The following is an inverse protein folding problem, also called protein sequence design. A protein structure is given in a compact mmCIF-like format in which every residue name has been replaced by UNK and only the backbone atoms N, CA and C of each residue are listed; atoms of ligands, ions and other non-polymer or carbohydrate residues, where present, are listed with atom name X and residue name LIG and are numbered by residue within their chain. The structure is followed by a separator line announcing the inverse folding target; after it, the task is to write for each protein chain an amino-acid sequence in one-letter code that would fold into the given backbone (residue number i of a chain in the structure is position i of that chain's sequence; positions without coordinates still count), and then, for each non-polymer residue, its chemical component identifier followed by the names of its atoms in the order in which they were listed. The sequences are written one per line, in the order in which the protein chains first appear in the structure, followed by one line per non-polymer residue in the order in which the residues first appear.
data_IF_977279422051
#
_entry.id   IF_977279422051
#
_cell.length_a   1.000
_cell.length_b   1.000
_cell.length_c   1.000
_cell.angle_alpha   90.00
_cell.angle_beta   90.00
_cell.angle_gamma   90.00
#
_symmetry.space_group_name_H-M   'P 1'
#
loop_
_entity.id
_entity.type
_entity.pdbx_description
1 polymer ?
#
# COMPACT_ATOMS: atom_id res chain seq x y z
N UNK A 1 30.45 72.93 -68.34
CA UNK A 1 30.91 72.15 -67.26
C UNK A 1 29.62 71.61 -65.96
N UNK A 2 28.59 71.81 -66.29
CA UNK A 2 27.52 71.41 -65.51
C UNK A 2 26.79 70.08 -65.28
N UNK A 3 26.81 69.23 -66.28
CA UNK A 3 25.93 68.36 -66.24
C UNK A 3 26.75 67.21 -65.49
N UNK A 4 28.22 66.54 -65.62
CA UNK A 4 28.92 65.78 -64.81
C UNK A 4 28.65 66.51 -63.21
N UNK A 5 28.79 67.32 -62.79
CA UNK A 5 28.75 67.58 -61.27
C UNK A 5 27.13 67.41 -61.52
N UNK A 6 26.01 67.52 -62.00
CA UNK A 6 25.08 67.34 -61.62
C UNK A 6 24.78 65.23 -61.53
N UNK A 7 25.37 64.82 -62.41
CA UNK A 7 25.00 63.47 -62.28
C UNK A 7 26.04 62.98 -61.44
N UNK A 8 27.26 63.49 -60.28
CA UNK A 8 28.20 62.68 -59.60
C UNK A 8 26.69 63.21 -58.40
N UNK A 9 26.30 64.63 -58.22
CA UNK A 9 25.77 64.58 -57.35
C UNK A 9 24.49 63.95 -56.81
N UNK A 10 23.75 63.49 -57.93
CA UNK A 10 22.82 62.32 -58.28
C UNK A 10 23.34 61.22 -57.56
N UNK A 11 24.18 60.70 -58.26
CA UNK A 11 24.65 59.48 -57.41
C UNK A 11 25.21 59.41 -55.94
N UNK A 12 25.43 60.53 -55.96
CA UNK A 12 26.16 60.39 -54.14
C UNK A 12 24.52 60.81 -53.27
N UNK A 13 23.78 61.28 -53.74
CA UNK A 13 22.58 61.26 -52.99
C UNK A 13 22.09 59.83 -53.28
N UNK A 14 21.75 58.89 -54.19
CA UNK A 14 21.20 57.58 -54.39
C UNK A 14 21.95 56.89 -53.40
N UNK A 15 23.39 56.78 -53.21
CA UNK A 15 24.71 55.79 -52.52
C UNK A 15 24.32 56.20 -50.98
N UNK A 16 23.85 57.70 -50.99
CA UNK A 16 23.03 57.57 -49.19
C UNK A 16 22.05 57.09 -49.19
N UNK A 17 21.08 57.15 -49.84
CA UNK A 17 19.71 56.65 -49.88
C UNK A 17 20.10 55.06 -49.60
N UNK A 18 20.97 54.57 -50.46
CA UNK A 18 20.79 52.80 -50.45
C UNK A 18 22.35 52.93 -49.56
N UNK A 19 22.50 53.61 -48.63
CA UNK A 19 23.64 53.05 -47.29
C UNK A 19 22.45 52.90 -46.05
N UNK A 20 21.28 54.28 -45.61
CA UNK A 20 20.40 54.21 -45.52
C UNK A 20 19.43 52.81 -45.24
N UNK A 21 18.80 52.42 -46.24
CA UNK A 21 18.18 51.44 -46.35
C UNK A 21 18.65 50.31 -45.89
N UNK A 22 20.04 49.89 -46.54
CA UNK A 22 20.74 49.01 -46.04
C UNK A 22 20.92 49.19 -43.94
N UNK A 23 21.48 50.05 -43.68
CA UNK A 23 21.36 50.18 -41.91
C UNK A 23 19.73 50.20 -41.24
N UNK A 24 19.01 50.36 -41.73
CA UNK A 24 17.29 49.86 -41.65
C UNK A 24 17.36 48.60 -41.86
N UNK A 25 17.85 47.66 -42.73
CA UNK A 25 17.99 46.42 -43.02
C UNK A 25 18.48 45.31 -41.98
N UNK A 26 19.51 46.08 -41.89
CA UNK A 26 20.22 45.57 -40.22
C UNK A 26 19.67 45.36 -38.89
N UNK A 27 19.17 46.60 -39.09
CA UNK A 27 18.52 46.85 -37.41
C UNK A 27 17.09 46.14 -37.46
N UNK A 28 16.73 45.83 -38.63
CA UNK A 28 15.64 45.23 -38.89
C UNK A 28 15.73 43.22 -38.35
N UNK A 29 16.55 42.79 -39.33
CA UNK A 29 17.40 41.86 -39.17
C UNK A 29 17.80 41.35 -37.31
N UNK A 30 18.39 41.98 -36.78
CA UNK A 30 18.41 41.62 -35.43
C UNK A 30 16.91 42.24 -34.71
N UNK A 31 16.56 42.89 -35.03
CA UNK A 31 15.42 42.91 -34.32
C UNK A 31 14.33 41.53 -34.20
N UNK A 32 13.87 41.21 -35.58
CA UNK A 32 13.31 39.91 -35.60
C UNK A 32 13.95 38.30 -34.87
N UNK A 33 15.57 38.63 -35.02
CA UNK A 33 16.63 37.37 -34.75
C UNK A 33 15.98 37.57 -32.91
N UNK A 34 16.14 38.97 -32.47
CA UNK A 34 16.02 39.22 -30.66
C UNK A 34 14.37 38.44 -30.51
N UNK A 35 13.00 39.45 -31.64
CA UNK A 35 11.62 38.77 -31.23
C UNK A 35 11.78 37.24 -30.64
N UNK A 36 12.76 36.37 -32.17
CA UNK A 36 12.47 34.73 -32.28
C UNK A 36 13.07 34.39 -31.19
N UNK A 37 14.42 34.99 -30.51
CA UNK A 37 14.77 34.20 -29.01
C UNK A 37 13.70 34.42 -28.35
N UNK A 38 12.88 35.60 -28.07
CA UNK A 38 12.09 35.96 -27.04
C UNK A 38 11.20 35.06 -26.79
N UNK A 39 10.54 34.31 -28.31
CA UNK A 39 9.52 33.61 -28.79
C UNK A 39 9.84 32.90 -28.19
N UNK A 40 11.23 32.26 -28.26
CA UNK A 40 11.57 30.80 -28.29
C UNK A 40 11.48 30.61 -26.66
N UNK A 41 12.52 30.88 -25.99
CA UNK A 41 12.62 31.04 -24.78
C UNK A 41 10.86 31.36 -24.07
N UNK A 42 10.10 32.01 -24.46
CA UNK A 42 8.15 32.11 -23.25
C UNK A 42 7.92 31.31 -23.18
N UNK A 43 8.28 30.52 -24.98
CA UNK A 43 7.34 29.16 -25.22
C UNK A 43 7.82 28.04 -24.80
N UNK A 44 9.37 27.71 -24.21
CA UNK A 44 9.72 26.74 -23.40
C UNK A 44 9.84 27.12 -22.12
N UNK A 45 9.54 28.47 -21.28
CA UNK A 45 9.06 28.45 -20.53
C UNK A 45 7.42 28.03 -20.19
N UNK A 46 7.04 28.19 -21.21
CA UNK A 46 5.82 28.40 -20.91
C UNK A 46 5.03 26.65 -21.16
N UNK A 47 5.84 25.88 -21.85
CA UNK A 47 5.85 24.15 -21.81
C UNK A 47 5.95 23.67 -20.55
N UNK A 48 7.41 23.83 -20.40
CA UNK A 48 7.79 24.01 -18.62
C UNK A 48 6.47 24.15 -17.55
N UNK A 49 5.96 25.75 -17.57
CA UNK A 49 4.65 25.78 -16.22
C UNK A 49 4.08 24.82 -16.59
N UNK A 50 3.31 24.54 -17.95
CA UNK A 50 2.05 23.69 -17.84
C UNK A 50 2.63 22.38 -17.81
N UNK A 51 3.62 21.93 -18.53
CA UNK A 51 4.20 20.33 -17.60
C UNK A 51 4.37 20.31 -16.08
N UNK A 52 4.68 21.37 -15.86
CA UNK A 52 4.94 21.49 -14.41
C UNK A 52 3.43 21.39 -13.26
N UNK A 53 2.49 22.21 -13.76
CA UNK A 53 1.02 22.55 -13.67
C UNK A 53 0.53 21.42 -13.70
N UNK A 54 0.39 20.79 -15.36
CA UNK A 54 -0.13 19.40 -14.91
C UNK A 54 0.04 18.30 -14.03
N UNK A 55 1.51 18.26 -13.42
CA UNK A 55 1.92 17.14 -12.44
C UNK A 55 1.68 17.49 -11.23
N UNK A 56 1.08 19.20 -10.73
CA UNK A 56 0.54 19.46 -10.23
C UNK A 56 -0.62 19.32 -9.39
N UNK A 57 -1.56 19.55 -10.81
CA UNK A 57 -3.10 18.83 -10.45
C UNK A 57 -2.77 17.66 -10.20
N UNK A 58 -2.25 16.26 -11.24
CA UNK A 58 -2.71 15.07 -10.98
C UNK A 58 -2.28 14.81 -9.37
N UNK A 59 -1.14 15.27 -9.10
CA UNK A 59 -0.76 15.14 -7.62
C UNK A 59 -1.69 15.41 -6.58
N UNK A 60 -2.48 16.67 -6.78
CA UNK A 60 -3.36 17.24 -5.73
C UNK A 60 -4.60 16.27 -6.10
N UNK A 61 -5.14 15.82 -7.18
CA UNK A 61 -6.21 15.11 -7.36
C UNK A 61 -6.13 13.63 -6.46
N UNK A 62 -4.63 12.67 -6.83
CA UNK A 62 -4.39 11.70 -6.04
C UNK A 62 -4.25 11.68 -4.45
N UNK A 63 -3.88 12.98 -4.29
CA UNK A 63 -3.95 13.10 -2.27
C UNK A 63 -5.29 13.55 -2.13
N UNK A 64 -6.29 14.41 -2.93
CA UNK A 64 -7.13 14.40 -2.62
C UNK A 64 -8.54 12.96 -2.28
N UNK A 65 -8.23 12.50 -3.30
CA UNK A 65 -9.30 11.14 -3.71
C UNK A 65 -8.62 10.22 -2.70
N UNK A 66 -9.84 9.07 -1.75
CA UNK A 66 -9.30 8.52 -1.33
C UNK A 66 -8.36 7.26 -1.90
N UNK A 67 -7.39 7.05 -1.30
CA UNK A 67 -6.82 5.83 -1.93
C UNK A 67 -6.87 4.29 -2.09
N UNK A 68 -7.66 4.10 -0.79
CA UNK A 68 -8.31 2.66 -0.87
C UNK A 68 -10.09 2.79 -0.03
N UNK A 69 -10.84 2.11 -0.49
CA UNK A 69 -11.76 1.02 -0.03
C UNK A 69 -12.09 0.34 0.68
N UNK A 70 -13.03 0.05 1.22
CA UNK A 70 -13.62 -1.24 1.94
C UNK A 70 -14.43 -2.12 0.88
N UNK A 71 -13.52 -3.43 0.60
CA UNK A 71 -13.65 -4.50 -0.36
C UNK A 71 -14.20 -5.69 0.06
N UNK A 72 -15.15 -5.54 0.98
CA UNK A 72 -15.80 -6.89 1.79
C UNK A 72 -16.19 -6.39 3.36
N UNK A 73 -16.52 -7.91 3.99
CA UNK A 73 -16.81 -7.18 4.85
C UNK A 73 -15.83 -7.25 6.63
N UNK A 74 -16.34 -6.62 7.74
CA UNK A 74 -15.50 -6.82 8.99
C UNK A 74 -15.54 -7.74 9.26
N UNK A 75 -14.64 -8.68 9.58
CA UNK A 75 -14.96 -10.21 10.30
C UNK A 75 -14.70 -9.40 11.56
N UNK A 76 -14.31 -10.45 13.05
CA UNK A 76 -13.51 -10.43 14.12
C UNK A 76 -13.71 -11.36 14.94
N UNK A 77 -12.83 -11.72 15.68
CA UNK A 77 -13.43 -13.44 16.24
C UNK A 77 -13.15 -12.48 17.87
N UNK A 78 -14.07 -13.35 18.98
CA UNK A 78 -13.87 -13.58 19.97
C UNK A 78 -13.65 -14.84 20.30
N UNK A 79 -12.95 -15.17 21.62
CA UNK A 79 -13.28 -16.43 22.40
C UNK A 79 -14.77 -16.12 22.97
N UNK A 80 -15.67 -17.15 22.86
CA UNK A 80 -17.03 -17.25 23.40
C UNK A 80 -17.10 -19.00 23.90
N UNK A 81 -17.64 -19.09 24.76
CA UNK A 81 -18.48 -18.11 25.84
C UNK A 81 -17.48 -17.90 26.86
N UNK A 82 -16.29 -17.99 27.12
CA UNK A 82 -15.33 -18.05 28.28
C UNK A 82 -14.74 -16.30 27.77
N UNK A 83 -15.19 -15.93 26.93
CA UNK A 83 -14.83 -14.51 26.78
C UNK A 83 -12.75 -14.15 27.34
N UNK A 84 -12.09 -15.43 27.07
CA UNK A 84 -10.97 -15.21 26.90
C UNK A 84 -10.07 -14.34 25.99
N UNK A 85 -8.79 -14.04 25.98
CA UNK A 85 -7.84 -13.07 25.59
C UNK A 85 -8.00 -13.99 24.31
N UNK A 86 -8.70 -12.89 23.06
CA UNK A 86 -8.54 -14.26 21.89
C UNK A 86 -9.52 -13.20 20.91
N UNK A 87 -8.75 -11.80 20.71
CA UNK A 87 -9.60 -11.17 19.94
C UNK A 87 -9.07 -10.99 18.54
N UNK A 88 -9.12 -10.55 17.16
CA UNK A 88 -8.39 -10.57 16.02
C UNK A 88 -9.50 -9.91 14.94
N UNK A 89 -9.00 -8.83 14.18
CA UNK A 89 -9.93 -8.35 13.18
C UNK A 89 -9.73 -8.67 12.04
N UNK A 90 -10.46 -9.12 10.85
CA UNK A 90 -9.76 -9.00 9.75
C UNK A 90 -11.06 -8.67 8.84
N UNK A 91 -10.47 -8.09 7.49
CA UNK A 91 -11.02 -7.15 5.84
C UNK A 91 -10.30 -7.22 5.09
N UNK A 92 -10.80 -6.51 3.88
CA UNK A 92 -10.27 -6.56 3.11
C UNK A 92 -10.30 -4.88 2.36
N UNK A 93 -9.30 -4.80 1.72
CA UNK A 93 -8.85 -3.45 0.86
C UNK A 93 -8.60 -3.68 -0.54
N UNK A 94 -9.53 -2.66 -1.39
CA UNK A 94 -8.82 -2.41 -3.07
C UNK A 94 -8.44 -0.73 -3.06
N UNK A 95 -7.62 -0.67 -3.35
CA UNK A 95 -7.08 0.38 -4.46
C UNK A 95 -8.49 0.67 -4.73
N UNK A 96 -8.98 2.46 -4.62
CA UNK A 96 -10.40 3.47 -5.04
C UNK A 96 -10.48 3.67 -6.84
N UNK A 97 -11.72 3.12 -6.88
CA UNK A 97 -11.75 3.45 -8.33
C UNK A 97 -11.21 4.97 -8.79
N UNK A 98 -10.21 4.60 -10.20
CA UNK A 98 -9.59 5.77 -10.45
C UNK A 98 -8.07 6.18 -10.15
N UNK A 99 -7.68 5.12 -8.52
CA UNK A 99 -6.71 4.91 -7.90
C UNK A 99 -5.50 3.73 -9.29
N UNK A 100 -4.59 4.39 -9.64
CA UNK A 100 -4.12 3.13 -10.74
C UNK A 100 -2.98 2.15 -9.36
N UNK A 101 -2.67 2.70 -8.23
CA UNK A 101 -1.78 1.76 -7.27
C UNK A 101 -1.56 2.08 -5.88
N UNK A 102 -1.61 1.76 -5.15
CA UNK A 102 -1.27 1.91 -3.44
C UNK A 102 -0.31 1.44 -2.88
N UNK A 103 0.04 2.26 -1.82
CA UNK A 103 1.80 1.59 -1.55
C UNK A 103 1.20 1.36 -0.23
N UNK A 104 1.49 0.05 0.36
CA UNK A 104 1.46 -0.86 1.38
C UNK A 104 2.72 -1.32 2.22
N UNK A 105 3.89 -0.51 1.79
CA UNK A 105 4.76 -0.81 2.89
C UNK A 105 4.22 -0.31 3.99
N UNK A 106 4.89 -1.03 5.16
CA UNK A 106 4.76 -0.47 6.52
C UNK A 106 5.77 1.04 6.87
N UNK A 107 6.35 1.36 5.91
CA UNK A 107 7.70 2.24 6.09
C UNK A 107 6.27 3.52 5.84
N UNK A 108 5.64 3.84 4.95
CA UNK A 108 5.22 4.60 3.96
C UNK A 108 3.64 4.46 4.86
N UNK A 109 3.00 3.79 4.68
CA UNK A 109 1.19 3.32 4.88
C UNK A 109 1.65 3.62 6.77
N UNK A 110 0.18 3.59 7.66
CA UNK A 110 0.24 3.55 8.92
C UNK A 110 -1.05 2.88 9.07
N UNK A 111 -1.24 1.46 10.04
CA UNK A 111 -3.12 1.62 10.54
C UNK A 111 -2.72 1.76 12.12
N UNK A 112 -4.33 2.70 12.58
CA UNK A 112 -4.41 2.80 13.20
C UNK A 112 -5.70 2.24 13.92
N UNK A 113 -5.87 1.86 15.25
CA UNK A 113 -6.61 1.24 16.06
C UNK A 113 -7.34 2.05 17.09
N UNK A 114 -9.04 2.36 17.44
CA UNK A 114 -9.15 2.87 18.49
C UNK A 114 -10.50 2.55 18.71
N UNK A 115 -10.21 1.68 20.41
CA UNK A 115 -12.00 1.83 20.98
C UNK A 115 -12.27 2.54 21.86
N UNK A 116 -12.75 4.08 21.08
CA UNK A 116 -13.27 5.17 21.81
C UNK A 116 -14.25 4.75 23.46
N UNK A 117 -15.10 3.90 24.01
CA UNK A 117 -15.87 3.69 24.76
C UNK A 117 -14.77 3.25 26.02
N UNK A 118 -13.53 2.22 25.79
CA UNK A 118 -12.35 2.28 26.73
C UNK A 118 -11.61 2.66 26.89
N UNK A 119 -11.17 4.06 26.13
CA UNK A 119 -10.31 4.84 26.24
C UNK A 119 -8.78 4.51 25.67
N UNK A 120 -9.23 3.24 24.45
CA UNK A 120 -8.08 2.61 23.98
C UNK A 120 -7.84 3.27 22.43
N UNK A 121 -6.33 3.70 22.39
CA UNK A 121 -6.12 3.96 20.99
C UNK A 121 -4.34 3.82 21.01
N UNK A 122 -4.21 2.72 19.65
CA UNK A 122 -3.13 2.50 19.08
C UNK A 122 -2.99 3.24 17.99
N UNK A 123 -1.64 3.83 18.22
CA UNK A 123 -1.24 4.52 16.52
C UNK A 123 -0.31 3.67 15.99
N UNK A 124 -0.34 3.53 14.78
CA UNK A 124 0.25 2.61 14.07
C UNK A 124 0.59 1.13 14.45
N UNK A 125 -0.08 0.31 14.10
CA UNK A 125 0.16 -0.45 14.64
C UNK A 125 0.65 -2.24 13.46
N UNK A 126 0.28 -0.47 11.76
CA UNK A 126 1.10 -1.39 10.80
C UNK A 126 2.64 -1.96 10.72
N UNK A 127 2.68 -3.20 10.68
CA UNK A 127 4.20 -3.70 11.31
C UNK A 127 4.73 -4.97 9.64
N UNK A 128 4.29 -5.78 9.25
CA UNK A 128 4.55 -6.19 8.28
C UNK A 128 3.32 -6.57 7.17
N UNK A 129 4.35 -6.95 5.52
CA UNK A 129 3.36 -6.84 4.66
C UNK A 129 3.88 -8.45 4.15
N UNK A 130 3.18 -9.35 3.38
CA UNK A 130 3.57 -10.47 2.85
C UNK A 130 3.19 -9.90 1.07
N UNK A 131 2.69 -9.03 0.79
CA UNK A 131 2.97 -8.13 -0.77
C UNK A 131 4.19 -8.65 -0.85
N UNK A 132 5.43 -8.73 -0.25
CA UNK A 132 6.90 -8.45 -0.52
C UNK A 132 7.37 -9.48 -0.44
N UNK A 133 6.93 -10.58 0.25
CA UNK A 133 7.53 -11.86 0.09
C UNK A 133 7.83 -13.33 -0.95
N UNK A 134 8.65 -13.21 -1.64
CA UNK A 134 8.96 -14.32 -2.54
C UNK A 134 8.46 -15.63 -2.41
N UNK A 135 7.16 -15.89 -2.65
CA UNK A 135 6.52 -17.08 -3.28
C UNK A 135 7.68 -18.44 -2.51
N UNK A 136 9.03 -18.16 -3.84
CA UNK A 136 9.89 -19.00 -3.91
C UNK A 136 10.06 -19.81 -1.97
N UNK A 137 10.40 -18.81 -1.40
CA UNK A 137 10.69 -18.49 0.19
C UNK A 137 9.79 -19.31 0.90
N UNK A 138 8.31 -19.53 0.71
CA UNK A 138 7.18 -19.98 1.10
C UNK A 138 6.57 -21.35 0.47
N UNK A 139 7.47 -21.69 -0.52
CA UNK A 139 7.37 -23.33 -0.83
C UNK A 139 7.75 -24.13 0.12
N UNK A 140 6.87 -25.38 0.23
CA UNK A 140 7.29 -26.50 1.25
C UNK A 140 7.49 -25.51 2.80
N UNK A 141 7.14 -24.57 2.96
CA UNK A 141 7.21 -23.94 4.81
C UNK A 141 6.49 -24.67 5.61
N UNK A 142 5.31 -24.92 5.49
CA UNK A 142 4.72 -25.53 6.67
C UNK A 142 4.62 -27.39 6.22
N UNK A 143 4.33 -27.91 7.65
CA UNK A 143 4.64 -29.48 7.43
C UNK A 143 3.91 -29.75 8.51
N UNK A 144 2.54 -30.21 8.16
CA UNK A 144 1.12 -31.08 8.49
C UNK A 144 0.26 -32.28 8.44
N UNK A 145 0.29 -32.96 8.82
CA UNK A 145 -0.66 -34.19 8.46
C UNK A 145 0.29 -35.04 7.12
N UNK A 146 1.71 -35.35 7.14
CA UNK A 146 2.52 -36.24 6.34
C UNK A 146 2.36 -35.29 5.14
N UNK A 147 2.24 -33.84 4.99
CA UNK A 147 2.70 -33.17 3.84
C UNK A 147 2.87 -32.07 3.74
N UNK A 148 3.76 -31.50 3.05
CA UNK A 148 4.02 -29.61 2.88
C UNK A 148 3.03 -29.13 2.39
N UNK A 149 2.24 -27.93 2.99
CA UNK A 149 1.60 -27.09 2.51
C UNK A 149 1.66 -26.11 1.66
N UNK A 150 0.93 -25.78 0.23
CA UNK A 150 0.76 -24.88 -0.18
C UNK A 150 0.40 -23.46 0.13
N UNK A 151 1.20 -22.62 0.68
CA UNK A 151 0.62 -20.97 1.61
C UNK A 151 -0.22 -20.24 0.19
N UNK A 152 0.79 -20.44 -1.02
CA UNK A 152 0.14 -19.19 -1.83
C UNK A 152 0.01 -20.03 -2.77
N UNK A 153 -1.46 -19.45 -3.88
CA UNK A 153 -1.89 -20.02 -4.87
C UNK A 153 -1.32 -18.94 -5.74
N UNK A 154 -0.95 -19.49 -7.54
CA UNK A 154 -0.89 -18.74 -7.93
C UNK A 154 -1.68 -18.89 -9.54
N UNK A 155 -2.03 -17.25 -10.46
CA UNK A 155 -2.93 -17.73 -11.48
C UNK A 155 -2.17 -17.29 -12.24
N UNK A 156 -2.11 -17.15 -13.78
CA UNK A 156 -1.14 -16.60 -14.48
C UNK A 156 -2.47 -16.28 -15.67
N UNK A 157 -2.40 -14.81 -15.84
CA UNK A 157 -4.26 -14.72 -16.31
C UNK A 157 -3.24 -13.36 -17.56
N UNK A 158 -3.42 -12.94 -18.76
CA UNK A 158 -3.13 -12.04 -19.77
C UNK A 158 -1.15 -11.53 -19.38
N UNK A 159 -0.63 -13.13 -19.22
CA UNK A 159 1.17 -12.94 -19.02
C UNK A 159 1.29 -12.37 -17.81
N UNK A 160 0.41 -12.20 -16.94
CA UNK A 160 0.78 -11.77 -15.48
C UNK A 160 0.25 -12.73 -14.89
N UNK A 161 1.40 -13.12 -13.81
CA UNK A 161 1.16 -13.81 -12.63
C UNK A 161 0.61 -12.89 -11.40
N UNK A 162 -0.75 -13.57 -10.93
CA UNK A 162 -1.01 -13.16 -9.90
C UNK A 162 -0.60 -14.18 -8.47
N UNK A 163 -0.29 -13.71 -7.53
CA UNK A 163 -0.32 -14.32 -6.52
C UNK A 163 -1.49 -13.78 -5.39
N UNK A 164 -2.09 -15.13 -4.09
CA UNK A 164 -2.87 -14.71 -3.38
C UNK A 164 -2.80 -15.81 -2.44
N UNK A 165 -2.86 -15.51 -0.65
CA UNK A 165 -3.35 -16.67 0.02
C UNK A 165 -4.80 -17.15 -0.73
N UNK A 166 -5.33 -18.23 0.00
CA UNK A 166 -6.12 -18.83 -0.26
C UNK A 166 -7.26 -18.94 0.67
N UNK A 167 -6.79 -18.20 1.85
CA UNK A 167 -7.65 -17.82 3.24
C UNK A 167 -6.21 -17.10 4.28
N UNK A 168 -7.03 -16.12 5.06
CA UNK A 168 -5.96 -15.60 6.24
C UNK A 168 -5.37 -16.64 7.03
N UNK A 169 -5.87 -17.70 7.27
CA UNK A 169 -5.14 -18.75 8.15
C UNK A 169 -3.70 -19.23 7.12
N UNK A 170 -4.36 -19.58 6.15
CA UNK A 170 -2.26 -19.44 5.23
C UNK A 170 -1.65 -18.20 5.41
N UNK A 171 -2.14 -17.13 5.33
CA UNK A 171 -1.65 -16.04 5.53
C UNK A 171 -0.82 -15.98 7.08
N UNK A 172 -1.69 -16.26 7.82
CA UNK A 172 -0.97 -16.56 8.98
C UNK A 172 0.31 -17.25 9.43
N UNK A 173 -0.34 -18.46 8.40
CA UNK A 173 1.09 -19.39 8.93
C UNK A 173 2.29 -19.01 8.24
N UNK A 174 2.22 -18.47 7.08
CA UNK A 174 3.48 -17.99 6.16
C UNK A 174 4.14 -16.40 7.25
N UNK A 175 3.25 -15.97 7.50
CA UNK A 175 3.69 -14.77 8.39
C UNK A 175 4.27 -15.73 9.23
N UNK A 176 3.94 -16.26 10.06
CA UNK A 176 4.74 -17.37 11.51
C UNK A 176 5.88 -18.08 10.69
N UNK A 177 6.36 -18.20 9.46
CA UNK A 177 7.30 -18.82 9.05
C UNK A 177 7.92 -17.72 8.43
N UNK A 178 8.15 -16.56 7.96
CA UNK A 178 8.66 -15.87 7.91
C UNK A 178 9.57 -14.98 8.73
N UNK A 179 8.73 -14.51 10.13
CA UNK A 179 9.20 -14.45 11.22
C UNK A 179 9.68 -14.99 11.81
N UNK A 180 9.50 -16.46 11.82
CA UNK A 180 10.48 -17.64 12.71
C UNK A 180 11.94 -17.11 11.71
N UNK A 181 12.02 -17.46 10.77
CA UNK A 181 13.14 -17.21 9.86
C UNK A 181 13.97 -15.81 9.94
N UNK A 182 13.09 -15.14 10.26
CA UNK A 182 14.06 -13.25 10.77
C UNK A 182 14.51 -13.61 11.75
N UNK A 183 13.47 -13.99 13.01
CA UNK A 183 14.21 -14.82 13.85
C UNK A 183 15.49 -15.21 14.42
N UNK A 184 15.41 -16.35 13.31
CA UNK A 184 16.87 -17.63 13.56
C UNK A 184 17.95 -16.24 12.63
N UNK A 185 17.89 -15.65 12.07
CA UNK A 185 19.13 -14.33 11.35
C UNK A 185 19.18 -13.36 12.52
N UNK A 186 18.25 -12.64 13.05
CA UNK A 186 18.42 -11.37 13.59
C UNK A 186 18.24 -11.74 15.58
N UNK A 187 17.96 -12.85 15.62
CA UNK A 187 17.41 -13.20 17.17
C UNK A 187 16.20 -12.18 17.75
N UNK A 188 15.78 -11.47 16.89
CA UNK A 188 14.63 -10.36 17.51
C UNK A 188 13.37 -11.23 17.86
N UNK A 189 13.16 -11.35 19.06
CA UNK A 189 11.88 -11.65 19.39
C UNK A 189 10.40 -12.05 18.30
N UNK A 190 9.55 -13.38 18.06
CA UNK A 190 8.21 -12.92 16.95
C UNK A 190 7.47 -12.35 17.77
N UNK A 191 6.50 -11.29 17.24
CA UNK A 191 5.07 -10.94 17.77
C UNK A 191 4.45 -11.94 17.59
N UNK A 192 4.18 -13.33 16.98
CA UNK A 192 3.37 -14.41 16.81
C UNK A 192 4.03 -15.42 16.85
N UNK A 193 3.55 -16.30 17.53
CA UNK A 193 3.86 -17.97 17.23
C UNK A 193 2.71 -18.82 17.19
N UNK A 194 2.97 -20.13 16.29
CA UNK A 194 1.62 -20.84 15.61
C UNK A 194 1.91 -22.13 15.61
N UNK A 195 1.77 -23.48 16.15
CA UNK A 195 2.34 -24.30 16.05
C UNK A 195 1.09 -24.91 16.03
N UNK A 196 1.27 -26.86 15.49
CA UNK A 196 -0.27 -27.73 14.69
C UNK A 196 -0.46 -28.62 15.98
N UNK A 197 0.48 -28.92 17.35
CA UNK A 197 0.48 -29.48 18.15
C UNK A 197 0.18 -29.27 19.75
N UNK A 198 -0.39 -29.75 20.31
CA UNK A 198 -0.76 -29.14 21.49
C UNK A 198 0.64 -28.95 22.33
N UNK A 199 0.93 -28.32 22.62
CA UNK A 199 2.19 -27.83 23.37
C UNK A 199 2.72 -28.28 24.66
N UNK A 200 3.19 -29.14 24.30
CA UNK A 200 3.35 -30.12 25.85
C UNK A 200 4.39 -29.25 26.86
N UNK A 201 4.94 -27.82 26.12
CA UNK A 201 5.50 -26.42 27.15
C UNK A 201 5.40 -25.57 26.41
N UNK A 202 4.71 -24.04 26.74
CA UNK A 202 4.80 -23.24 26.17
C UNK A 202 5.85 -22.86 26.44
N UNK A 203 6.97 -21.51 25.14
CA UNK A 203 7.74 -21.18 25.27
C UNK A 203 8.15 -20.17 26.64
N UNK A 204 8.71 -19.67 27.24
CA UNK A 204 8.72 -19.14 28.38
C UNK A 204 8.74 -17.77 28.32
N UNK A 205 9.00 -17.13 27.38
CA UNK A 205 8.73 -15.93 26.49
C UNK A 205 6.98 -15.45 26.34
N UNK A 206 6.12 -16.72 26.02
CA UNK A 206 5.16 -16.38 25.87
C UNK A 206 4.61 -16.71 26.86
N UNK A 207 3.78 -15.08 26.99
CA UNK A 207 2.78 -14.80 28.12
C UNK A 207 1.66 -14.87 28.03
N UNK A 208 0.82 -15.77 28.84
CA UNK A 208 -0.53 -16.37 28.60
C UNK A 208 -1.41 -15.33 28.19
N UNK A 209 -1.11 -14.33 27.34
CA UNK A 209 -2.17 -13.49 27.40
C UNK A 209 -2.57 -12.93 26.24
N UNK A 210 -2.53 -13.44 24.99
CA UNK A 210 -3.56 -13.35 23.76
C UNK A 210 -3.50 -15.04 23.00
N UNK A 211 -3.99 -15.89 22.94
CA UNK A 211 -4.43 -17.24 22.51
C UNK A 211 -5.44 -17.57 21.32
N UNK A 212 -5.41 -17.68 20.17
CA UNK A 212 -6.48 -18.56 19.62
C UNK A 212 -6.31 -19.68 18.69
N UNK A 213 -7.41 -20.74 18.70
CA UNK A 213 -7.53 -21.84 17.56
C UNK A 213 -8.12 -21.28 16.09
N UNK A 214 -7.43 -22.06 15.56
CA UNK A 214 -8.31 -21.98 13.73
C UNK A 214 -7.88 -23.86 13.49
N UNK A 215 -8.94 -24.07 12.87
CA UNK A 215 -8.91 -25.43 11.96
C UNK A 215 -8.86 -25.52 10.62
N UNK A 216 -7.28 -26.27 9.99
CA UNK A 216 -7.50 -26.10 8.53
C UNK A 216 -7.87 -28.01 8.18
N UNK A 217 -8.54 -27.95 7.11
CA UNK A 217 -8.95 -28.95 6.73
C UNK A 217 -7.65 -29.77 5.56
N UNK A 218 -7.06 -31.08 5.72
CA UNK A 218 -5.55 -30.75 5.11
C UNK A 218 -5.79 -32.25 4.85
N UNK A 219 -6.00 -32.58 3.50
CA UNK A 219 -5.92 -33.51 2.74
C UNK A 219 -7.23 -34.60 3.48
N UNK A 220 -8.02 -34.23 3.83
CA UNK A 220 -9.70 -35.05 4.74
C UNK A 220 -9.10 -34.80 6.13
N UNK A 221 -8.41 -34.47 7.15
CA UNK A 221 -7.92 -34.32 8.09
C UNK A 221 -8.14 -32.81 8.88
N UNK A 222 -8.94 -32.29 9.45
CA UNK A 222 -8.87 -31.47 10.19
C UNK A 222 -7.73 -31.45 11.71
N UNK A 223 -6.78 -30.10 11.06
CA UNK A 223 -5.78 -29.70 11.75
C UNK A 223 -6.23 -29.03 12.65
N UNK A 224 -5.98 -28.67 13.73
CA UNK A 224 -5.86 -27.62 14.67
C UNK A 224 -5.00 -26.71 14.88
N UNK A 225 -4.48 -25.61 15.07
CA UNK A 225 -3.25 -25.04 15.25
C UNK A 225 -3.04 -23.72 16.11
N UNK A 226 -2.65 -24.06 16.78
CA UNK A 226 -2.66 -22.71 18.32
C UNK A 226 -2.06 -21.48 17.81
N UNK A 227 -2.53 -20.36 18.09
CA UNK A 227 -1.86 -18.93 18.08
C UNK A 227 -1.72 -18.56 19.21
N UNK A 228 -0.41 -18.05 19.40
CA UNK A 228 -0.31 -16.93 20.02
C UNK A 228 0.25 -16.02 20.04
N UNK A 229 -0.44 -14.61 20.58
CA UNK A 229 -0.28 -13.29 19.95
C UNK A 229 0.30 -12.30 21.43
N UNK A 230 2.06 -11.97 20.88
CA UNK A 230 2.41 -11.85 22.07
C UNK A 230 2.58 -9.70 21.96
N UNK A 231 2.36 -9.08 20.77
CA UNK A 231 2.29 -7.75 20.58
C UNK A 231 1.35 -7.54 19.91
N UNK A 232 0.30 -6.46 19.67
CA UNK A 232 -0.82 -5.40 18.87
C UNK A 232 0.36 -5.41 17.67
N UNK A 233 -0.54 -5.98 16.17
CA UNK A 233 0.06 -5.40 15.23
C UNK A 233 -0.63 -5.66 14.08
N UNK A 234 -0.76 -5.19 13.12
CA UNK A 234 -1.86 -5.39 11.66
C UNK A 234 -0.46 -5.75 10.66
N UNK A 235 -0.69 -6.47 9.42
CA UNK A 235 -0.26 -7.23 8.79
C UNK A 235 -0.78 -6.76 7.15
N UNK A 236 -0.76 -6.93 6.32
CA UNK A 236 -1.17 -7.30 5.17
C UNK A 236 -0.78 -8.03 4.39
N UNK A 237 -1.95 -8.46 3.30
CA UNK A 237 -1.24 -9.96 2.70
C UNK A 237 -2.34 -10.20 1.08
N UNK A 238 -1.56 -10.35 -0.11
CA UNK A 238 -2.35 -10.61 -0.93
C UNK A 238 -3.64 -11.76 -1.26
N UNK A 239 -5.01 -11.43 -1.34
CA UNK A 239 -6.35 -11.77 -1.44
C UNK A 239 -6.18 -12.10 -3.16
N UNK A 240 -6.47 -11.14 -4.22
CA UNK A 240 -6.29 -11.64 -5.22
C UNK A 240 -6.24 -10.20 -6.37
N UNK A 241 -6.17 -10.84 -7.61
CA UNK A 241 -5.44 -9.51 -8.18
C UNK A 241 -4.19 -8.84 -8.43
N UNK A 242 -3.25 -9.32 -7.50
CA UNK A 242 -1.85 -8.85 -7.26
C UNK A 242 -1.02 -9.32 -7.95
N UNK A 243 -0.61 -8.68 -9.11
CA UNK A 243 0.24 -9.31 -9.80
C UNK A 243 2.47 -8.66 -9.51
N UNK A 244 2.37 -8.08 -8.79
CA UNK A 244 3.55 -7.81 -8.17
C UNK A 244 4.40 -8.71 -7.23
N UNK A 245 5.39 -9.71 -7.67
CA UNK A 245 6.33 -10.35 -6.76
C UNK A 245 7.65 -9.63 -6.20
N UNK A 246 7.11 -9.18 -4.71
CA UNK A 246 8.13 -8.55 -4.02
C UNK A 246 8.00 -7.25 -3.95
N UNK A 247 6.58 -6.51 -4.60
CA UNK A 247 6.55 -5.10 -3.96
C UNK A 247 5.61 -4.93 -3.31
N UNK A 248 5.68 -4.21 -2.26
CA UNK A 248 4.15 -3.58 -1.38
C UNK A 248 3.34 -2.90 -2.12
N UNK A 249 3.53 -2.79 -3.40
CA UNK A 249 2.42 -1.63 -4.14
C UNK A 249 1.44 -2.46 -4.42
N UNK A 250 0.22 -2.44 -3.96
CA UNK A 250 -1.11 -3.01 -4.89
C UNK A 250 -1.76 -1.79 -5.87
N UNK A 251 -1.62 -2.85 -7.29
CA UNK A 251 -2.27 -2.54 -8.08
C UNK A 251 -3.87 -2.05 -7.97
N UNK A 252 -3.98 -1.09 -9.53
CA UNK A 252 -5.72 -0.86 -9.51
C UNK A 252 -6.15 -2.74 -9.79
N UNK A 253 -7.81 -2.61 -8.98
CA UNK A 253 -8.65 -4.20 -9.25
C UNK A 253 -7.54 -5.17 -8.15
N UNK A 254 -6.54 -5.24 -7.52
CA UNK A 254 -5.99 -5.80 -6.65
C UNK A 254 -6.93 -5.71 -5.38
N UNK A 255 -7.06 -6.84 -4.66
CA UNK A 255 -7.95 -7.24 -3.48
C UNK A 255 -6.88 -7.45 -2.01
N UNK A 256 -6.67 -6.40 -0.87
CA UNK A 256 -5.28 -6.82 -0.27
C UNK A 256 -6.54 -7.41 1.00
N UNK A 257 -6.04 -8.67 1.70
CA UNK A 257 -6.42 -8.72 3.20
C UNK A 257 -5.64 -8.45 4.64
N UNK A 258 -6.11 -7.19 5.55
CA UNK A 258 -5.53 -6.73 6.49
C UNK A 258 -6.24 -7.42 7.80
N UNK A 259 -4.88 -7.92 8.66
CA UNK A 259 -5.34 -8.27 9.73
C UNK A 259 -4.70 -7.80 10.79
N UNK A 260 -5.59 -7.52 11.55
CA UNK A 260 -4.86 -6.77 13.07
C UNK A 260 -5.35 -7.97 13.97
N UNK A 261 -3.86 -8.37 14.40
CA UNK A 261 -4.14 -9.31 16.09
C UNK A 261 -3.54 -8.14 17.05
N UNK A 262 -4.20 -8.34 17.66
CA UNK A 262 -4.32 -7.67 19.32
C UNK A 262 -3.06 -8.63 20.44
N UNK A 263 -2.25 -7.96 21.11
CA UNK A 263 -1.31 -8.44 21.78
C UNK A 263 -1.88 -8.68 23.29
N UNK A 264 -1.36 -9.03 24.88
CA UNK A 264 -1.89 -8.97 25.72
C UNK A 264 -2.22 -7.90 26.24
N UNK A 265 -1.59 -6.63 26.17
CA UNK A 265 -2.08 -5.05 26.78
C UNK A 265 -3.50 -4.89 25.95
N UNK A 266 -4.23 -5.36 25.02
CA UNK A 266 -5.05 -5.21 24.12
C UNK A 266 -6.39 -6.14 24.09
N UNK A 267 -5.40 -7.65 23.71
CA UNK A 267 -6.21 -8.60 23.52
C UNK A 267 -7.06 -9.47 24.95
N UNK A 268 -6.81 -9.01 25.89
CA UNK A 268 -7.75 -9.30 27.23
C UNK A 268 -8.88 -8.33 27.06
N UNK A 269 -8.99 -7.18 26.06
CA UNK A 269 -10.23 -6.30 26.20
C UNK A 269 -11.02 -7.32 24.81
N UNK A 270 -12.42 -7.50 25.17
CA UNK A 270 -13.21 -8.21 24.14
C UNK A 270 -13.96 -6.96 24.19
N UNK A 271 -13.76 -6.24 22.87
CA UNK A 271 -14.27 -4.96 22.02
C UNK A 271 -15.81 -5.01 21.64
N UNK A 272 -17.01 -5.79 22.99
CA UNK A 272 -17.79 -5.71 22.92
C UNK A 272 -19.10 -4.82 23.00
N UNK A 273 -20.41 -4.44 22.17
CA UNK A 273 -20.91 -3.91 22.21
C UNK A 273 -20.10 -2.21 22.39
N UNK A 274 -19.68 -2.06 21.47
CA UNK A 274 -18.89 -0.82 21.26
C UNK A 274 -18.54 -0.82 19.77
N UNK A 275 -18.71 0.76 19.22
CA UNK A 275 -17.92 1.20 17.52
C UNK A 275 -16.08 0.94 18.08
N UNK A 276 -16.03 -0.34 16.92
CA UNK A 276 -14.10 0.19 17.20
C UNK A 276 -14.24 1.11 15.07
N UNK A 277 -12.71 1.45 15.30
CA UNK A 277 -12.37 2.47 14.60
C UNK A 277 -11.23 2.01 14.22
N UNK A 278 -11.10 1.25 12.79
CA UNK A 278 -9.64 1.51 12.01
C UNK A 278 -9.40 2.44 11.31
N UNK A 279 -7.84 2.59 11.23
CA UNK A 279 -8.01 4.28 10.31
C UNK A 279 -6.72 3.52 9.47
N UNK A 280 -6.50 3.30 7.74
CA UNK A 280 -5.42 3.00 6.98
C UNK A 280 -5.11 4.79 6.80
N UNK A 281 -3.82 5.11 6.96
CA UNK A 281 -3.40 5.95 6.68
C UNK A 281 -2.20 6.06 5.69
N UNK A 282 -2.55 6.06 3.66
CA UNK A 282 -1.29 5.20 2.89
C UNK A 282 -0.42 6.80 2.86
N UNK A 283 0.41 6.78 1.91
CA UNK A 283 1.28 8.00 1.70
C UNK A 283 0.78 9.01 0.89
N UNK A 284 -0.46 8.24 -0.30
CA UNK A 284 -1.19 9.47 -0.91
C UNK A 284 -2.23 9.02 -1.03
N UNK A 285 -2.93 10.00 -1.21
CA UNK A 285 -4.67 9.54 -1.18
C UNK A 285 -5.26 10.04 0.40
N UNK A 286 -6.37 10.43 0.53
CA UNK A 286 -6.86 10.24 2.22
C UNK A 286 -7.25 9.18 2.81
N UNK A 287 -6.81 9.50 4.11
CA UNK A 287 -7.03 8.32 5.01
C UNK A 287 -8.45 7.00 4.48
N UNK A 288 -8.66 6.26 4.34
CA UNK A 288 -9.91 5.56 4.43
C UNK A 288 -9.85 4.87 6.52
N UNK A 289 -11.07 5.11 6.29
CA UNK A 289 -11.56 5.44 8.23
C UNK A 289 -12.80 4.46 8.01
N UNK A 290 -12.91 3.18 8.77
CA UNK A 290 -14.11 2.08 9.02
C UNK A 290 -14.27 2.16 10.19
N UNK A 291 -15.36 2.30 10.71
CA UNK A 291 -15.95 2.62 12.38
C UNK A 291 -17.24 1.20 12.01
N UNK A 292 -16.88 0.47 12.83
CA UNK A 292 -17.60 -1.01 13.03
C UNK A 292 -18.44 -1.08 14.60
N UNK A 293 -19.08 -1.61 14.22
CA UNK A 293 -20.39 -1.45 16.10
C UNK A 293 -20.25 -3.46 16.01
N UNK A 294 -19.15 -3.78 16.94
CA UNK A 294 -18.95 -4.93 17.72
C UNK A 294 -20.01 -5.50 18.13
N UNK A 295 -20.85 -6.63 18.16
CA UNK A 295 -21.67 -6.93 18.60
C UNK A 295 -21.33 -8.55 19.35
N UNK A 296 -22.02 -8.95 20.56
CA UNK A 296 -21.61 -10.12 21.18
C UNK A 296 -22.73 -11.14 20.46
N UNK A 297 -22.55 -11.74 19.29
CA UNK A 297 -23.29 -13.18 19.06
C UNK A 297 -23.83 -13.90 19.81
N UNK A 298 -25.11 -14.29 20.05
CA UNK A 298 -25.62 -15.04 20.97
C UNK A 298 -25.32 -16.94 20.09
N UNK A 299 -24.36 -17.00 20.73
CA UNK A 299 -23.80 -18.32 19.78
C UNK A 299 -22.47 -18.66 19.83
N UNK A 300 -22.15 -19.93 19.86
CA UNK A 300 -20.85 -20.16 19.43
C UNK A 300 -20.32 -19.93 18.42
N UNK A 301 -19.66 -18.78 18.18
CA UNK A 301 -18.95 -18.48 16.94
C UNK A 301 -18.04 -19.56 16.40
N UNK A 302 -18.31 -20.54 15.74
CA UNK A 302 -17.51 -21.47 15.25
C UNK A 302 -17.32 -20.71 13.67
N UNK A 303 -15.94 -19.83 13.27
CA UNK A 303 -15.14 -20.60 12.23
C UNK A 303 -16.05 -19.75 10.81
N UNK A 304 -14.81 -18.63 10.43
CA UNK A 304 -15.07 -18.22 9.29
C UNK A 304 -15.09 -19.20 7.86
N UNK A 305 -16.07 -19.55 7.35
CA UNK A 305 -15.70 -20.27 6.10
C UNK A 305 -14.51 -19.90 4.80
#
# INVERSE_FOLDING_TARGET
MGLQKIVKKYNKKMKRKGLAGLDTAIILIAFIITASVLAYVAINMGLFVTQKAKSTINKGEETASTALTLSGSVLYAVNYPSNTRSYWIYFTVSPSSGVSSVELSPTTTAISFTASTEGIAYSNIYKYTLLTVDPSSLGHAVYANGQYLNLINQQTSAGQTYLYYPNPYYALLALNYTLYNYYLSTKTPSPIFINSSTLSSIPQWLKNDNSFTFTLNISGQLVTYDVFVNQTFAFTYPVAGDPLIGSAIAPAGSVIGVMILFGPDLGSHVFQYQTVTIQITPNVGSPLTISEYVYQPEGSVSVIG
#
